data_IF_237703695878
#
_entry.id   IF_237703695878
#
_cell.length_a   1.000
_cell.length_b   1.000
_cell.length_c   1.000
_cell.angle_alpha   90.00
_cell.angle_beta   90.00
_cell.angle_gamma   90.00
#
_symmetry.space_group_name_H-M   'P 1'
#
loop_
_entity.id
_entity.type
_entity.pdbx_description
1 polymer ?
#
# COMPACT_ATOMS: atom_id res chain seq x y z
N UNK A 1 13.49 10.57 16.11
CA UNK A 1 13.37 10.88 14.55
C UNK A 1 13.99 11.95 14.50
N UNK A 2 14.93 12.58 13.28
CA UNK A 2 14.79 14.17 12.62
C UNK A 2 13.64 14.52 12.37
N UNK A 3 12.44 14.09 12.72
CA UNK A 3 11.13 14.53 11.97
C UNK A 3 10.12 14.83 13.27
N UNK A 4 10.60 14.35 14.94
CA UNK A 4 9.85 14.98 15.75
C UNK A 4 8.66 13.88 16.12
N UNK A 5 8.28 13.19 15.01
CA UNK A 5 7.16 11.86 15.67
C UNK A 5 8.49 10.29 15.59
N UNK A 6 8.33 10.71 17.42
CA UNK A 6 9.16 9.13 17.78
C UNK A 6 7.80 8.03 17.29
N UNK A 7 8.66 7.00 16.56
CA UNK A 7 8.14 5.63 16.38
C UNK A 7 8.85 4.56 17.14
N UNK A 8 8.63 3.90 17.60
CA UNK A 8 9.60 2.75 17.86
C UNK A 8 11.08 2.58 17.53
N UNK A 9 11.58 1.52 18.34
CA UNK A 9 13.35 1.83 17.18
C UNK A 9 13.06 0.65 16.21
N UNK A 10 11.84 0.37 15.83
CA UNK A 10 11.88 -0.70 14.71
C UNK A 10 10.44 -0.66 13.81
N UNK A 11 9.98 0.82 14.07
CA UNK A 11 8.92 0.73 12.84
C UNK A 11 8.98 1.57 11.75
N UNK A 12 8.12 1.70 10.78
CA UNK A 12 7.72 2.24 9.93
C UNK A 12 7.41 4.09 10.44
N UNK A 13 8.03 4.97 9.42
CA UNK A 13 7.89 6.89 9.88
C UNK A 13 6.80 7.02 8.52
N UNK A 14 5.65 6.85 8.55
CA UNK A 14 5.00 7.51 7.26
C UNK A 14 5.07 9.04 6.94
N UNK A 15 5.14 9.83 8.48
CA UNK A 15 5.77 11.43 8.11
C UNK A 15 7.28 11.26 7.31
N UNK A 16 7.89 10.74 7.79
CA UNK A 16 9.60 10.96 6.81
C UNK A 16 9.05 10.35 5.65
N UNK A 17 8.33 9.52 5.79
CA UNK A 17 8.28 8.58 4.24
C UNK A 17 7.28 9.72 3.24
N UNK A 18 6.57 10.32 3.68
CA UNK A 18 6.42 11.57 2.52
C UNK A 18 6.73 12.61 2.74
N UNK A 19 7.62 12.92 3.46
CA UNK A 19 7.95 14.05 3.15
C UNK A 19 9.66 13.87 2.09
N UNK A 20 10.29 12.55 2.62
CA UNK A 20 10.81 11.95 1.30
C UNK A 20 10.44 12.00 0.07
N UNK A 21 9.25 11.84 -0.09
CA UNK A 21 8.81 11.59 -1.54
C UNK A 21 8.54 13.24 -2.20
N UNK A 22 8.03 14.05 -1.03
CA UNK A 22 7.38 15.66 -1.44
C UNK A 22 9.30 16.36 -2.00
N UNK A 23 10.50 15.76 -1.37
CA UNK A 23 11.65 16.21 -1.70
C UNK A 23 11.95 15.47 -2.96
N UNK A 24 11.64 14.17 -3.43
CA UNK A 24 11.66 13.73 -4.53
C UNK A 24 10.95 14.51 -5.96
N UNK A 25 9.79 15.39 -5.46
CA UNK A 25 8.78 15.76 -6.18
C UNK A 25 7.89 14.71 -7.22
N UNK A 26 7.27 13.79 -6.47
CA UNK A 26 6.97 12.58 -6.70
C UNK A 26 5.56 13.30 -7.48
N UNK A 27 5.06 13.17 -8.76
CA UNK A 27 3.52 13.71 -9.23
C UNK A 27 2.52 13.03 -8.69
N UNK A 28 2.54 11.80 -8.32
CA UNK A 28 1.40 10.93 -7.20
C UNK A 28 1.79 9.67 -6.73
N UNK A 29 1.19 9.63 -5.57
CA UNK A 29 1.62 8.52 -4.48
C UNK A 29 1.05 7.29 -4.80
N UNK A 30 1.52 6.13 -4.27
CA UNK A 30 0.41 4.79 -4.50
C UNK A 30 0.61 3.94 -3.55
N UNK A 31 -0.84 3.80 -2.54
CA UNK A 31 -0.27 3.01 -1.60
C UNK A 31 -0.95 1.56 -1.45
N UNK A 32 0.14 1.03 -0.99
CA UNK A 32 -0.01 -0.81 -0.83
C UNK A 32 0.46 -1.74 0.27
N UNK A 33 -1.10 -1.53 1.56
CA UNK A 33 -0.94 -2.85 2.23
C UNK A 33 -0.69 -1.82 3.65
N UNK A 34 -0.43 -0.67 3.32
CA UNK A 34 -0.62 -0.13 4.79
C UNK A 34 -1.94 0.03 5.64
N UNK A 35 -1.60 0.16 7.00
CA UNK A 35 -2.43 0.53 8.26
C UNK A 35 -3.45 1.50 8.11
N UNK A 36 -4.78 2.03 8.75
CA UNK A 36 -5.25 2.31 8.62
C UNK A 36 -4.50 4.41 9.33
N UNK A 37 -3.82 3.87 10.17
CA UNK A 37 -3.29 4.98 10.76
C UNK A 37 -2.00 5.41 10.02
N UNK A 38 -1.16 4.66 9.26
CA UNK A 38 -0.03 5.25 8.25
C UNK A 38 -0.85 5.52 7.35
N UNK A 39 -1.83 4.84 6.48
CA UNK A 39 -2.45 5.48 5.40
C UNK A 39 -3.03 6.52 5.66
N UNK A 40 -3.61 7.15 6.52
CA UNK A 40 -3.91 8.17 6.74
C UNK A 40 -2.85 9.35 7.61
N UNK A 41 -1.72 9.16 7.83
CA UNK A 41 -0.78 10.20 8.15
C UNK A 41 -0.06 10.16 7.48
N UNK A 42 0.15 9.19 6.05
CA UNK A 42 1.13 9.56 5.09
C UNK A 42 0.52 10.17 3.97
N UNK A 43 -1.11 10.18 4.15
CA UNK A 43 -1.66 11.12 3.03
C UNK A 43 -1.69 12.37 3.43
N UNK A 44 -1.88 12.88 4.63
CA UNK A 44 -1.88 14.24 5.38
C UNK A 44 -1.17 14.97 5.25
N UNK A 45 0.28 14.26 4.51
CA UNK A 45 1.92 14.72 4.63
C UNK A 45 2.48 14.67 3.22
N UNK A 46 1.72 13.90 2.52
CA UNK A 46 2.24 14.18 0.77
C UNK A 46 1.36 15.10 0.38
N UNK A 47 2.48 15.91 -0.31
CA UNK A 47 2.04 16.95 -1.34
C UNK A 47 1.54 16.67 -2.59
N UNK A 48 1.81 15.01 -3.18
CA UNK A 48 1.09 14.52 -4.08
C UNK A 48 -0.13 14.28 -3.27
N UNK A 49 -0.94 14.09 -4.83
CA UNK A 49 -1.86 13.19 -5.02
C UNK A 49 -1.74 11.60 -4.52
N UNK A 50 -2.13 11.31 -3.09
CA UNK A 50 -2.30 9.81 -2.71
C UNK A 50 -3.54 9.04 -2.96
N UNK A 51 -3.41 7.84 -3.87
CA UNK A 51 -4.80 6.84 -3.71
C UNK A 51 -4.03 5.68 -3.02
N UNK A 52 -4.98 4.75 -2.60
CA UNK A 52 -4.79 3.49 -1.93
C UNK A 52 -5.35 2.68 -2.89
N UNK A 53 -4.14 1.83 -3.65
CA UNK A 53 -4.38 0.38 -4.29
C UNK A 53 -4.67 -0.86 -3.82
N UNK A 54 -3.90 -0.77 -2.75
CA UNK A 54 -4.26 -2.36 -1.56
C UNK A 54 -4.69 -1.66 -0.51
N UNK A 55 -5.68 -1.73 -0.11
CA UNK A 55 -6.04 -1.43 1.23
C UNK A 55 -5.59 -2.47 2.59
N UNK A 56 -4.73 -2.31 3.02
CA UNK A 56 -4.05 -3.81 4.45
C UNK A 56 -5.53 -3.92 5.30
N UNK A 57 -5.69 -5.54 5.08
CA UNK A 57 -6.70 -6.29 5.63
C UNK A 57 -5.93 -7.35 7.06
N UNK A 58 -6.42 -7.17 7.90
CA UNK A 58 -5.77 -8.12 9.15
C UNK A 58 -5.48 -10.12 9.03
N UNK A 59 -6.86 -10.24 8.25
CA UNK A 59 -7.10 -11.90 7.52
C UNK A 59 -6.58 -12.09 6.79
N UNK A 60 -5.39 -11.35 5.77
CA UNK A 60 -4.24 -11.94 5.40
C UNK A 60 -2.79 -11.72 5.90
N UNK A 61 -2.91 -10.91 7.31
CA UNK A 61 -2.14 -11.27 7.48
C UNK A 61 -1.06 -10.22 7.13
N UNK A 62 -1.47 -9.07 6.55
CA UNK A 62 -1.02 -7.66 5.85
C UNK A 62 -0.28 -8.50 4.62
N UNK A 63 -0.59 -9.15 3.98
CA UNK A 63 -0.80 -9.27 2.88
C UNK A 63 -2.11 -9.53 1.83
N UNK A 64 -2.28 -8.42 1.62
CA UNK A 64 -3.83 -8.64 0.86
C UNK A 64 -4.09 -9.42 -0.33
N UNK A 65 -2.78 -8.82 -1.42
CA UNK A 65 -2.63 -9.24 -2.85
C UNK A 65 -2.28 -10.97 -2.87
N UNK A 66 -2.38 -11.40 -1.33
CA UNK A 66 -2.48 -13.15 -1.61
C UNK A 66 -3.12 -13.97 -1.73
N UNK A 67 -4.10 -13.34 -1.49
CA UNK A 67 -5.55 -13.73 -1.98
C UNK A 67 -6.06 -14.44 -3.47
N UNK A 68 -5.32 -13.37 -4.48
CA UNK A 68 -5.25 -13.65 -5.83
C UNK A 68 -4.41 -15.05 -6.28
N UNK A 69 -3.61 -15.52 -5.29
CA UNK A 69 -3.18 -16.56 -5.45
C UNK A 69 -3.52 -18.05 -4.83
N UNK A 70 -4.29 -17.83 -4.27
CA UNK A 70 -5.52 -18.79 -3.26
C UNK A 70 -6.08 -19.55 -4.06
N UNK A 71 -7.01 -20.48 -3.68
CA UNK A 71 -7.69 -21.26 -4.82
C UNK A 71 -9.06 -20.35 -5.31
N UNK A 72 -9.31 -19.22 -3.98
CA UNK A 72 -10.48 -18.44 -3.82
C UNK A 72 -9.84 -17.51 -5.23
N UNK A 73 -8.52 -17.14 -5.47
CA UNK A 73 -8.53 -16.15 -6.43
C UNK A 73 -8.12 -16.93 -7.95
N UNK A 74 -7.78 -18.31 -8.14
CA UNK A 74 -7.96 -18.78 -9.56
C UNK A 74 -9.43 -19.13 -9.98
N UNK A 75 -10.09 -19.48 -8.65
CA UNK A 75 -11.57 -19.34 -9.10
C UNK A 75 -12.63 -18.38 -9.60
N UNK A 76 -12.16 -17.70 -9.34
CA UNK A 76 -12.30 -16.16 -9.09
C UNK A 76 -12.36 -15.34 -11.07
N UNK A 77 -11.03 -15.60 -10.99
CA UNK A 77 -10.21 -14.71 -12.17
C UNK A 77 -10.34 -16.52 -13.03
N UNK A 78 -10.53 -17.72 -12.91
CA UNK A 78 -10.46 -18.77 -14.32
C UNK A 78 -10.93 -18.37 -15.38
N UNK A 79 -12.19 -17.56 -15.52
CA UNK A 79 -12.77 -17.49 -16.80
C UNK A 79 -11.73 -16.14 -17.85
N UNK A 80 -11.02 -15.64 -16.67
CA UNK A 80 -10.13 -14.22 -17.43
C UNK A 80 -8.79 -14.82 -17.54
N UNK A 81 -8.32 -15.68 -16.83
CA UNK A 81 -7.14 -16.12 -16.82
C UNK A 81 -7.33 -17.04 -18.36
N UNK A 82 -8.38 -17.55 -18.60
CA UNK A 82 -8.04 -18.80 -19.47
C UNK A 82 -8.57 -18.35 -20.78
N UNK A 83 -9.50 -17.08 -20.78
CA UNK A 83 -9.31 -16.22 -22.29
C UNK A 83 -7.61 -15.17 -22.46
N UNK A 84 -6.93 -15.04 -21.61
CA UNK A 84 -5.76 -14.52 -21.84
C UNK A 84 -4.97 -15.10 -21.95
N UNK A 85 -4.98 -17.18 -21.85
CA UNK A 85 -4.48 -17.88 -22.62
C UNK A 85 -4.32 -18.54 -23.87
N UNK A 86 -5.50 -17.64 -24.36
CA UNK A 86 -6.10 -18.07 -26.02
C UNK A 86 -5.45 -17.12 -27.02
N UNK A 87 -5.04 -15.73 -26.54
CA UNK A 87 -4.37 -15.08 -27.51
C UNK A 87 -2.88 -15.44 -27.28
#
# INVERSE_FOLDING_TARGET
SKTGYMIGSVTCNPVAQALLLNDAETEMNIICGLCVGHDITFTKYSEAPVTTLIAKDRMTQHAPSSILFTHYGESFFSEDIREKKKK
#
